data_IF_187414429470
#
_entry.id   IF_187414429470
#
_cell.length_a   1.000
_cell.length_b   1.000
_cell.length_c   1.000
_cell.angle_alpha   90.00
_cell.angle_beta   90.00
_cell.angle_gamma   90.00
#
_symmetry.space_group_name_H-M   'P 1'
#
loop_
_entity.id
_entity.type
_entity.pdbx_description
1 polymer ?
#
# COMPACT_ATOMS: atom_id res chain seq x y z
N UNK A 1 -16.49 13.03 3.67
CA UNK A 1 -15.50 12.25 4.86
C UNK A 1 -14.69 11.30 4.43
N UNK A 2 -13.90 10.60 3.67
CA UNK A 2 -13.41 9.66 2.45
C UNK A 2 -12.01 8.99 3.71
N UNK A 3 -12.45 7.89 4.37
CA UNK A 3 -11.05 7.11 5.16
C UNK A 3 -9.74 7.01 4.22
N UNK A 4 -10.01 6.69 2.75
CA UNK A 4 -9.16 6.58 2.18
C UNK A 4 -9.49 7.67 0.81
N UNK A 5 -8.78 8.66 0.13
CA UNK A 5 -9.12 9.57 -0.90
C UNK A 5 -8.89 7.99 -1.89
N UNK A 6 -7.41 8.02 -1.88
CA UNK A 6 -6.33 7.55 -3.30
C UNK A 6 -5.32 5.99 -2.40
N UNK A 7 -5.62 4.95 -3.07
CA UNK A 7 -4.44 3.47 -2.64
C UNK A 7 -4.06 3.50 -3.99
N UNK A 8 -2.66 2.68 -3.99
CA UNK A 8 -1.93 2.49 -4.82
C UNK A 8 -0.63 1.58 -4.98
N UNK A 9 -0.83 0.52 -5.74
CA UNK A 9 0.30 -0.10 -5.82
C UNK A 9 0.99 0.26 -6.27
N UNK A 10 2.68 0.23 -5.72
CA UNK A 10 3.85 0.46 -6.19
C UNK A 10 4.92 -0.55 -6.43
N UNK A 11 5.63 -0.64 -7.72
CA UNK A 11 6.69 -1.51 -7.76
C UNK A 11 7.57 -1.17 -8.10
N UNK A 12 9.14 -1.36 -8.25
CA UNK A 12 10.56 -1.33 -8.59
C UNK A 12 11.21 -2.66 -8.78
N UNK A 13 12.37 -2.91 -9.47
CA UNK A 13 13.05 -3.34 -9.82
C UNK A 13 14.11 -3.56 -11.01
N UNK A 14 15.09 -4.42 -10.89
CA UNK A 14 16.03 -4.56 -12.12
C UNK A 14 15.17 -5.68 -12.83
N UNK A 15 15.24 -5.25 -14.32
CA UNK A 15 14.52 -6.41 -15.38
C UNK A 15 15.59 -5.95 -17.00
N UNK A 16 16.63 -7.32 -17.03
CA UNK A 16 17.35 -6.99 -17.99
C UNK A 16 18.49 -6.12 -17.98
N UNK A 17 18.77 -5.75 -16.79
CA UNK A 17 19.79 -4.64 -16.92
C UNK A 17 19.34 -3.41 -16.49
N UNK A 18 17.93 -2.86 -16.58
CA UNK A 18 17.46 -1.63 -16.55
C UNK A 18 16.35 -1.80 -15.20
N UNK A 19 16.81 -0.57 -14.26
CA UNK A 19 15.51 -0.34 -13.44
C UNK A 19 14.28 0.24 -13.75
N UNK A 20 13.10 -0.67 -13.58
CA UNK A 20 11.75 -0.52 -13.84
C UNK A 20 10.98 -0.14 -12.94
N UNK A 21 9.58 0.44 -13.40
CA UNK A 21 9.09 0.99 -11.84
C UNK A 21 7.67 1.23 -12.92
N UNK A 22 6.57 0.50 -11.79
CA UNK A 22 4.79 0.98 -12.35
C UNK A 22 4.50 1.01 -10.57
N UNK A 23 4.29 2.69 -10.38
CA UNK A 23 3.99 3.34 -9.69
C UNK A 23 3.67 4.61 -10.26
N UNK A 24 2.85 5.56 -9.18
CA UNK A 24 2.23 7.06 -9.85
C UNK A 24 1.12 7.46 -8.43
N UNK A 25 1.63 8.70 -8.02
CA UNK A 25 0.97 8.99 -7.34
C UNK A 25 -0.12 10.26 -7.88
N UNK A 26 -1.79 10.24 -7.12
CA UNK A 26 -2.43 11.12 -7.97
C UNK A 26 -3.36 10.44 -8.99
N UNK A 27 -2.63 9.25 -9.59
CA UNK A 27 -2.96 8.64 -10.35
C UNK A 27 -2.38 7.28 -10.72
N UNK A 28 -3.75 5.93 -11.32
CA UNK A 28 -2.96 4.63 -11.38
C UNK A 28 -2.12 5.08 -12.82
N UNK A 29 -1.02 4.64 -12.09
CA UNK A 29 -0.13 4.24 -13.54
C UNK A 29 0.04 2.86 -14.43
N UNK A 30 -1.21 2.08 -13.73
CA UNK A 30 -1.52 1.10 -13.89
C UNK A 30 -2.58 2.24 -15.42
N UNK A 31 -1.96 1.90 -16.79
CA UNK A 31 -2.76 1.66 -17.80
C UNK A 31 -4.20 0.57 -17.64
N UNK A 32 -5.48 1.22 -18.04
CA UNK A 32 -6.60 0.17 -18.39
C UNK A 32 -6.39 -0.47 -19.41
N UNK A 33 -4.85 -0.24 -20.40
CA UNK A 33 -4.69 -1.17 -21.36
C UNK A 33 -4.47 -2.76 -20.82
N UNK A 34 -5.84 -3.61 -21.26
CA UNK A 34 -5.81 -4.79 -20.79
C UNK A 34 -4.57 -5.59 -21.49
N UNK A 35 -3.87 -6.57 -21.01
CA UNK A 35 -3.03 -7.82 -21.47
C UNK A 35 -3.28 -8.00 -22.86
N UNK A 36 -3.03 -8.14 -23.41
CA UNK A 36 -3.18 -8.47 -25.50
C UNK A 36 -4.36 -9.40 -25.74
N UNK A 37 -3.98 -10.58 -24.16
CA UNK A 37 -4.67 -12.14 -24.10
C UNK A 37 -6.16 -11.87 -23.11
N UNK A 38 -6.00 -10.77 -22.28
CA UNK A 38 -6.94 -10.25 -21.54
C UNK A 38 -8.14 -9.75 -22.05
N UNK A 39 -9.05 -9.92 -20.89
CA UNK A 39 -10.09 -9.17 -21.36
C UNK A 39 -10.00 -8.29 -20.53
N UNK A 40 -10.52 -7.00 -21.23
CA UNK A 40 -11.03 -5.56 -20.14
C UNK A 40 -12.27 -5.45 -19.13
N UNK A 41 -11.99 -4.86 -17.97
CA UNK A 41 -13.20 -4.96 -17.20
C UNK A 41 -12.69 -5.60 -15.79
N UNK A 42 -13.91 -5.09 -14.96
CA UNK A 42 -13.84 -5.19 -13.52
C UNK A 42 -14.86 -6.27 -13.52
N UNK A 43 -14.64 -7.77 -12.56
CA UNK A 43 -15.40 -8.96 -12.75
C UNK A 43 -15.59 -8.91 -11.16
N UNK A 44 -16.95 -8.81 -10.81
CA UNK A 44 -17.45 -8.90 -9.35
C UNK A 44 -18.25 -10.31 -9.31
N UNK A 45 -18.05 -10.35 -8.32
CA UNK A 45 -18.05 -12.04 -8.02
C UNK A 45 -18.58 -12.05 -6.17
N UNK A 46 -19.75 -12.29 -5.97
CA UNK A 46 -20.44 -12.98 -4.54
C UNK A 46 -20.54 -14.27 -4.41
N UNK A 47 -19.91 -15.11 -3.56
CA UNK A 47 -19.40 -16.37 -2.80
C UNK A 47 -20.21 -17.25 -3.02
N UNK A 48 -21.72 -16.99 -2.79
CA UNK A 48 -23.08 -17.44 -2.84
C UNK A 48 -23.84 -17.29 -4.24
N UNK A 49 -22.83 -16.61 -5.47
CA UNK A 49 -23.74 -16.69 -6.65
C UNK A 49 -23.29 -18.07 -7.36
N UNK A 50 -24.23 -18.20 -8.15
CA UNK A 50 -24.40 -19.73 -9.28
C UNK A 50 -23.51 -18.99 -10.21
N UNK A 51 -22.47 -19.08 -10.96
CA UNK A 51 -21.61 -18.93 -11.68
C UNK A 51 -21.47 -19.71 -12.88
N UNK A 52 -21.97 -18.70 -14.21
CA UNK A 52 -21.31 -19.67 -15.26
C UNK A 52 -19.98 -19.64 -15.66
N UNK A 53 -19.12 -20.11 -16.12
CA UNK A 53 -17.78 -19.84 -16.80
C UNK A 53 -17.93 -19.18 -17.83
N UNK A 54 -18.86 -18.94 -18.44
CA UNK A 54 -19.00 -17.76 -19.79
C UNK A 54 -18.30 -16.84 -19.29
N UNK A 55 -17.17 -15.99 -19.64
CA UNK A 55 -16.84 -14.77 -19.63
C UNK A 55 -15.55 -14.74 -18.49
N UNK A 56 -15.79 -15.87 -17.17
CA UNK A 56 -14.74 -15.55 -16.35
C UNK A 56 -12.76 -16.02 -16.69
N UNK A 57 -11.91 -14.95 -16.55
CA UNK A 57 -10.71 -14.89 -16.81
C UNK A 57 -9.89 -15.86 -16.20
N UNK A 58 -10.51 -17.39 -16.10
CA UNK A 58 -9.35 -18.05 -15.35
C UNK A 58 -8.09 -18.22 -16.09
N UNK A 59 -8.15 -18.30 -17.26
CA UNK A 59 -7.28 -18.37 -18.10
C UNK A 59 -6.09 -17.43 -17.93
N UNK A 60 -5.94 -16.15 -16.96
CA UNK A 60 -5.13 -14.89 -17.44
C UNK A 60 -5.04 -15.30 -15.34
N UNK A 61 -5.78 -15.85 -14.72
CA UNK A 61 -5.20 -15.93 -13.84
C UNK A 61 -6.42 -15.59 -12.15
N UNK A 62 -7.62 -15.31 -12.88
CA UNK A 62 -8.90 -15.00 -12.08
C UNK A 62 -8.84 -16.88 -11.26
N UNK A 63 -9.39 -16.48 -9.80
CA UNK A 63 -9.39 -17.34 -9.61
C UNK A 63 -10.72 -18.23 -9.31
N UNK A 64 -10.11 -19.57 -8.96
CA UNK A 64 -12.07 -21.12 -9.40
C UNK A 64 -11.44 -21.74 -8.16
N UNK A 65 -12.75 -22.20 -8.21
CA UNK A 65 -12.41 -23.42 -7.20
C UNK A 65 -11.74 -24.98 -7.77
N UNK A 66 -12.25 -25.92 -6.58
CA UNK A 66 -11.51 -27.21 -7.02
C UNK A 66 -12.03 -27.80 -8.94
N UNK A 67 -13.51 -27.38 -8.74
CA UNK A 67 -13.86 -27.90 -9.99
C UNK A 67 -13.84 -26.99 -11.22
N UNK A 68 -12.98 -25.98 -11.05
CA UNK A 68 -12.74 -24.87 -12.11
C UNK A 68 -13.71 -23.92 -12.04
N UNK A 69 -14.68 -23.74 -11.32
CA UNK A 69 -15.56 -22.81 -11.53
C UNK A 69 -14.73 -21.29 -10.89
N UNK A 70 -15.56 -20.33 -11.11
CA UNK A 70 -15.44 -18.75 -10.27
C UNK A 70 -15.02 -18.83 -9.09
N UNK A 71 -14.29 -18.24 -8.12
CA UNK A 71 -14.41 -18.45 -7.25
C UNK A 71 -14.35 -17.20 -6.25
N UNK A 72 -14.68 -16.47 -5.04
CA UNK A 72 -14.34 -15.20 -4.76
C UNK A 72 -13.56 -15.86 -3.61
N UNK A 73 -12.32 -14.82 -3.68
CA UNK A 73 -11.25 -14.35 -2.19
C UNK A 73 -11.72 -14.27 -1.14
N UNK A 74 -13.55 -14.32 -1.00
CA UNK A 74 -14.24 -13.76 0.66
C UNK A 74 -15.57 -13.76 0.29
N UNK A 75 -16.61 -13.13 0.71
CA UNK A 75 -18.10 -13.25 0.21
C UNK A 75 -18.33 -11.88 -0.63
N UNK A 76 -17.82 -10.95 -1.10
CA UNK A 76 -17.81 -10.72 -2.15
C UNK A 76 -16.13 -10.24 -2.69
N UNK A 77 -15.86 -9.62 -4.27
CA UNK A 77 -14.57 -9.58 -4.72
C UNK A 77 -15.20 -8.72 -6.05
N UNK A 78 -14.56 -7.91 -5.92
CA UNK A 78 -14.30 -7.24 -7.29
C UNK A 78 -12.82 -7.63 -7.48
N UNK A 79 -12.59 -8.24 -9.30
CA UNK A 79 -11.53 -8.64 -9.57
C UNK A 79 -10.90 -7.89 -11.05
N UNK A 80 -9.89 -8.02 -11.45
CA UNK A 80 -9.18 -7.25 -12.66
C UNK A 80 -7.78 -7.63 -12.76
N UNK A 81 -7.51 -7.50 -14.38
CA UNK A 81 -6.05 -8.20 -14.94
C UNK A 81 -5.54 -6.45 -15.29
N UNK A 82 -4.57 -6.57 -15.62
CA UNK A 82 -3.78 -5.37 -16.12
C UNK A 82 -2.52 -5.68 -16.36
N UNK A 83 -1.81 -5.25 -17.68
CA UNK A 83 -0.47 -5.53 -17.81
C UNK A 83 0.43 -3.71 -17.70
N UNK A 84 1.15 -3.47 -17.70
CA UNK A 84 1.93 -1.84 -17.70
C UNK A 84 2.37 -1.59 -19.81
N UNK A 85 2.03 -1.35 -19.88
CA UNK A 85 1.67 -0.46 -21.56
C UNK A 85 2.96 0.39 -21.29
N UNK A 86 3.84 0.64 -22.37
CA UNK A 86 4.74 1.73 -22.82
C UNK A 86 4.12 2.72 -22.98
N UNK A 87 2.87 2.61 -23.38
CA UNK A 87 2.09 3.84 -24.15
C UNK A 87 1.28 4.60 -22.58
N UNK A 88 1.73 5.26 -21.74
CA UNK A 88 1.27 6.02 -20.83
C UNK A 88 1.24 6.11 -19.46
N UNK A 89 2.70 4.89 -19.38
CA UNK A 89 3.65 5.39 -18.31
C UNK A 89 4.27 6.66 -18.07
N UNK A 90 3.69 7.42 -17.38
CA UNK A 90 4.52 8.90 -17.24
C UNK A 90 5.95 8.58 -16.70
N UNK A 91 6.80 8.10 -16.09
CA UNK A 91 8.44 7.76 -15.99
C UNK A 91 8.88 6.97 -17.27
N UNK A 92 8.56 6.53 -18.49
CA UNK A 92 9.05 6.30 -20.01
C UNK A 92 9.96 4.82 -19.33
N UNK A 93 9.76 4.25 -18.08
CA UNK A 93 10.39 2.54 -17.99
C UNK A 93 9.65 1.30 -17.56
N UNK A 94 8.65 1.12 -18.18
CA UNK A 94 7.70 0.37 -17.45
C UNK A 94 8.55 -1.14 -17.81
N UNK A 95 7.79 -2.05 -16.68
CA UNK A 95 8.39 -3.79 -17.04
C UNK A 95 7.55 -4.16 -18.19
N UNK A 96 8.73 -5.20 -18.53
CA UNK A 96 8.35 -6.02 -19.74
C UNK A 96 7.31 -6.95 -19.08
N UNK A 97 6.60 -7.17 -20.00
CA UNK A 97 5.86 -8.29 -19.63
C UNK A 97 4.85 -8.70 -17.97
N UNK A 98 5.35 -7.45 -17.08
CA UNK A 98 4.75 -8.17 -15.91
C UNK A 98 2.86 -7.77 -15.48
N UNK A 99 2.40 -9.23 -15.56
CA UNK A 99 0.73 -8.89 -15.50
C UNK A 99 1.16 -9.02 -13.71
N UNK A 100 -0.17 -8.14 -13.49
CA UNK A 100 -0.95 -7.90 -12.39
C UNK A 100 -2.45 -8.54 -12.73
N UNK A 101 -2.83 -9.13 -11.54
CA UNK A 101 -4.05 -9.55 -10.92
C UNK A 101 -4.19 -8.72 -10.05
N UNK A 102 -4.89 -8.29 -9.81
CA UNK A 102 -5.65 -7.10 -8.65
C UNK A 102 -7.11 -7.63 -8.40
N UNK A 103 -7.43 -7.98 -6.91
CA UNK A 103 -8.35 -8.32 -6.45
C UNK A 103 -8.90 -7.48 -4.92
N UNK A 104 -10.17 -6.94 -4.81
CA UNK A 104 -10.63 -6.37 -3.78
C UNK A 104 -11.56 -6.96 -3.58
N UNK A 105 -11.45 -7.61 -2.11
CA UNK A 105 -12.16 -8.43 -1.35
C UNK A 105 -12.70 -8.24 0.22
N UNK A 106 -13.94 -8.88 0.35
CA UNK A 106 -15.04 -8.22 1.73
C UNK A 106 -15.13 -9.49 2.40
N UNK A 107 -15.36 -9.75 3.99
CA UNK A 107 -16.06 -10.63 4.42
C UNK A 107 -16.84 -10.36 5.39
N UNK A 108 -17.88 -10.80 5.17
CA UNK A 108 -19.28 -10.28 5.83
C UNK A 108 -18.94 -10.13 7.56
N UNK A 109 -18.40 -10.98 7.73
CA UNK A 109 -18.01 -10.74 9.67
C UNK A 109 -17.08 -9.70 9.96
N UNK A 110 -16.09 -8.38 8.58
CA UNK A 110 -15.33 -7.70 8.56
C UNK A 110 -15.85 -6.43 8.17
N UNK A 111 -17.31 -6.14 8.34
CA UNK A 111 -17.44 -4.82 7.65
C UNK A 111 -17.12 -3.96 7.82
N UNK A 112 -16.05 -3.50 8.49
CA UNK A 112 -14.78 -2.57 8.74
C UNK A 112 -13.38 -2.60 7.97
N UNK A 113 -13.24 -3.88 7.22
CA UNK A 113 -11.84 -4.32 6.51
C UNK A 113 -12.29 -4.32 5.19
N UNK A 114 -11.29 -4.02 4.48
CA UNK A 114 -11.31 -4.14 2.30
C UNK A 114 -10.18 -4.74 2.57
N UNK A 115 -9.88 -6.49 1.71
CA UNK A 115 -8.89 -6.87 1.84
C UNK A 115 -8.32 -5.99 0.01
N UNK A 116 -6.71 -6.37 0.41
CA UNK A 116 -6.48 -5.77 -0.94
C UNK A 116 -5.37 -6.76 -1.57
N UNK A 117 -5.70 -7.97 -2.56
CA UNK A 117 -4.27 -8.66 -2.80
C UNK A 117 -4.16 -8.68 -4.60
N UNK A 118 -2.51 -8.14 -4.48
CA UNK A 118 -2.41 -8.04 -5.79
C UNK A 118 -1.24 -9.49 -6.41
N UNK A 119 -1.31 -10.27 -7.00
CA UNK A 119 -0.45 -10.73 -8.05
C UNK A 119 0.69 -10.36 -9.00
N UNK A 120 1.60 -10.74 -8.87
CA UNK A 120 2.56 -9.96 -9.89
C UNK A 120 3.57 -11.12 -10.46
N UNK A 121 3.03 -11.52 -11.58
CA UNK A 121 3.34 -12.44 -12.17
C UNK A 121 4.01 -11.76 -14.00
N UNK A 122 5.55 -12.24 -13.74
CA UNK A 122 6.01 -11.89 -14.82
C UNK A 122 6.63 -13.08 -15.77
N UNK A 123 5.79 -12.64 -16.94
CA UNK A 123 5.45 -13.37 -18.30
C UNK A 123 6.94 -13.03 -18.74
N UNK A 124 7.65 -12.50 -18.67
CA UNK A 124 9.09 -12.11 -19.67
C UNK A 124 10.15 -13.10 -18.98
N UNK A 125 11.10 -13.35 -19.96
CA UNK A 125 12.31 -14.30 -19.98
C UNK A 125 13.41 -13.90 -19.03
N UNK A 126 13.37 -12.42 -18.42
CA UNK A 126 14.14 -11.84 -17.65
C UNK A 126 13.38 -11.89 -16.02
N UNK A 127 14.13 -12.27 -15.07
CA UNK A 127 14.30 -12.46 -13.51
C UNK A 127 13.64 -10.38 -13.32
N UNK A 128 12.90 -10.61 -12.71
CA UNK A 128 12.88 -8.86 -11.90
C UNK A 128 13.37 -9.37 -10.77
N UNK A 129 14.71 -8.51 -10.81
CA UNK A 129 15.77 -8.88 -9.46
C UNK A 129 15.68 -7.60 -8.01
N UNK A 130 16.28 -7.83 -7.35
CA UNK A 130 16.03 -5.84 -6.13
C UNK A 130 14.72 -5.60 -6.62
N UNK A 131 13.82 -6.33 -6.35
CA UNK A 131 12.97 -5.86 -6.37
C UNK A 131 11.77 -5.44 -5.18
N UNK A 132 11.13 -4.16 -5.14
CA UNK A 132 10.39 -3.61 -4.09
C UNK A 132 8.99 -3.65 -4.65
N UNK A 133 7.78 -3.93 -3.34
CA UNK A 133 6.53 -3.86 -3.32
C UNK A 133 6.26 -2.29 -2.19
N UNK A 134 5.47 -1.67 -2.59
CA UNK A 134 4.62 -0.84 -1.41
C UNK A 134 3.23 -0.30 -2.05
N UNK A 135 2.74 -0.14 -0.91
CA UNK A 135 1.02 0.59 -0.88
C UNK A 135 1.18 1.96 -0.58
N UNK A 136 1.13 2.89 -1.29
CA UNK A 136 0.85 4.55 -1.52
C UNK A 136 -0.45 4.79 -0.95
N UNK A 137 -0.72 5.44 0.15
CA UNK A 137 -1.97 5.97 0.17
C UNK A 137 -2.39 7.33 0.73
N UNK A 138 -3.46 7.92 0.04
CA UNK A 138 -3.90 9.08 0.19
C UNK A 138 -5.32 9.56 1.48
N UNK A 139 -4.58 9.39 2.64
CA UNK A 139 -6.01 8.84 3.44
C UNK A 139 -5.98 10.62 4.10
N UNK A 140 -7.80 10.38 4.04
CA UNK A 140 -8.06 12.07 4.50
C UNK A 140 -9.26 11.81 5.79
N UNK A 141 -8.78 11.88 7.15
CA UNK A 141 -9.96 10.98 7.89
C UNK A 141 -10.76 12.42 8.30
N UNK A 142 -9.78 13.86 8.53
CA UNK A 142 -10.19 15.21 9.05
C UNK A 142 -10.47 15.73 7.88
N UNK A 143 -11.46 17.16 8.12
CA UNK A 143 -11.85 17.49 7.20
C UNK A 143 -10.62 19.17 7.20
N UNK A 144 -10.26 19.20 8.26
CA UNK A 144 -8.84 20.15 8.41
C UNK A 144 -7.70 19.23 8.02
N UNK A 145 -6.87 19.12 7.03
CA UNK A 145 -6.12 18.29 6.14
C UNK A 145 -4.65 18.60 6.96
N UNK A 146 -4.37 19.36 7.53
CA UNK A 146 -3.02 19.99 8.65
C UNK A 146 -3.36 18.93 9.97
N UNK A 147 -4.14 18.48 10.14
CA UNK A 147 -4.50 17.27 11.56
C UNK A 147 -4.80 16.09 11.40
N UNK A 148 -4.59 15.41 9.97
CA UNK A 148 -4.13 14.27 9.71
C UNK A 148 -3.12 13.81 9.94
N UNK A 149 -2.58 12.94 10.91
CA UNK A 149 -1.44 12.78 11.26
C UNK A 149 -1.35 10.83 10.92
N UNK A 150 -0.16 10.52 10.67
CA UNK A 150 0.44 9.82 10.08
C UNK A 150 1.53 8.79 11.40
N UNK A 151 1.11 7.39 11.54
CA UNK A 151 2.50 6.43 11.61
C UNK A 151 2.37 5.04 11.49
N UNK A 152 3.06 4.34 12.14
CA UNK A 152 3.31 3.14 11.50
C UNK A 152 4.14 2.50 12.62
N UNK A 153 3.34 1.07 12.67
CA UNK A 153 3.70 0.69 13.83
C UNK A 153 4.38 -0.99 13.46
N UNK A 154 5.70 -1.65 13.35
CA UNK A 154 6.22 -2.50 12.66
C UNK A 154 6.50 -3.87 13.48
N UNK A 155 5.57 -3.82 14.57
CA UNK A 155 5.53 -5.10 14.76
C UNK A 155 4.19 -5.38 14.22
N UNK A 156 3.10 -4.92 14.49
CA UNK A 156 1.65 -5.19 13.24
C UNK A 156 1.64 -4.63 11.96
N UNK A 157 2.91 -4.42 11.07
CA UNK A 157 3.03 -4.15 9.98
C UNK A 157 1.76 -3.08 9.22
N UNK A 158 1.43 -2.11 10.37
CA UNK A 158 0.68 -1.57 10.42
C UNK A 158 1.09 0.38 9.82
N UNK A 159 0.83 0.70 8.48
CA UNK A 159 0.69 2.08 8.47
C UNK A 159 -0.71 2.73 8.95
N UNK A 160 -0.54 3.52 9.57
CA UNK A 160 -2.16 4.71 10.38
C UNK A 160 -2.01 5.79 9.91
N UNK A 161 -3.09 6.42 9.89
CA UNK A 161 -4.40 7.85 10.12
C UNK A 161 -4.58 7.66 11.37
N UNK A 162 -4.56 8.94 11.69
CA UNK A 162 -4.82 9.31 12.70
C UNK A 162 -5.36 10.92 13.14
N UNK A 163 -6.07 11.63 13.87
CA UNK A 163 -6.64 13.11 14.12
C UNK A 163 -5.66 13.28 15.07
N UNK A 164 -4.94 14.68 14.60
CA UNK A 164 -4.43 15.23 15.97
C UNK A 164 -5.11 15.47 17.21
N UNK A 165 -5.09 15.14 18.34
CA UNK A 165 -5.56 14.85 19.56
C UNK A 165 -5.94 16.21 20.11
N UNK A 166 -5.60 17.24 19.84
CA UNK A 166 -6.23 18.51 20.28
C UNK A 166 -7.49 18.80 19.22
N UNK A 167 -7.93 18.39 18.19
CA UNK A 167 -8.96 18.73 17.20
C UNK A 167 -10.28 17.87 17.39
N UNK A 168 -9.73 16.51 17.65
CA UNK A 168 -11.31 15.72 17.39
C UNK A 168 -11.92 14.95 18.45
N UNK A 169 -12.91 15.55 18.71
CA UNK A 169 -13.90 14.34 19.63
C UNK A 169 -14.08 12.98 18.71
N UNK A 170 -13.58 12.66 17.84
CA UNK A 170 -13.55 11.57 16.54
C UNK A 170 -12.66 10.77 17.04
N UNK A 171 -13.12 9.64 17.64
CA UNK A 171 -12.03 8.60 17.96
C UNK A 171 -12.03 7.61 16.54
N UNK A 172 -11.62 8.07 15.29
CA UNK A 172 -11.75 7.43 14.38
C UNK A 172 -10.09 7.33 14.02
N UNK A 173 -9.86 6.41 13.26
CA UNK A 173 -8.17 5.50 13.04
C UNK A 173 -8.68 4.65 11.52
N UNK A 174 -7.61 4.76 10.94
CA UNK A 174 -7.56 3.97 9.44
C UNK A 174 -6.05 3.60 9.44
N UNK A 175 -6.16 2.25 8.81
CA UNK A 175 -4.81 1.97 7.81
C UNK A 175 -4.67 0.82 7.20
N UNK A 176 -3.81 0.56 6.63
CA UNK A 176 -3.34 -0.44 5.62
C UNK A 176 -2.08 -1.37 6.44
N UNK A 177 -2.82 -2.34 6.86
CA UNK A 177 -2.20 -3.77 7.49
C UNK A 177 -1.14 -4.33 6.19
N UNK A 178 -0.06 -4.60 6.29
CA UNK A 178 0.61 -5.71 5.31
C UNK A 178 0.52 -7.22 6.19
N UNK A 179 -0.36 -8.08 5.34
CA UNK A 179 -0.28 -9.64 5.37
C UNK A 179 0.30 -10.43 4.48
N UNK A 180 0.30 -10.24 3.44
CA UNK A 180 1.40 -11.62 2.85
C UNK A 180 2.05 -10.19 2.42
N UNK A 181 3.60 -10.57 1.99
CA UNK A 181 4.97 -10.17 1.02
C UNK A 181 5.33 -10.92 0.15
N UNK A 182 5.92 -10.38 -0.96
CA UNK A 182 6.44 -11.47 -1.80
C UNK A 182 7.43 -11.87 -1.49
N UNK A 183 7.75 -13.39 -1.84
CA UNK A 183 8.96 -14.50 -0.89
C UNK A 183 9.08 -13.88 0.40
N UNK A 184 8.28 -13.95 1.22
CA UNK A 184 8.29 -13.43 3.04
C UNK A 184 9.58 -12.20 2.71
N UNK A 185 9.30 -11.57 1.53
CA UNK A 185 10.14 -10.35 2.16
C UNK A 185 10.01 -9.40 3.44
N UNK A 186 10.99 -8.59 3.96
CA UNK A 186 10.93 -7.82 5.21
C UNK A 186 10.04 -6.75 4.62
N UNK A 187 9.71 -5.75 5.55
CA UNK A 187 9.59 -4.58 5.27
C UNK A 187 10.76 -3.81 5.09
N UNK A 188 10.73 -2.92 4.13
CA UNK A 188 11.58 -2.28 3.77
C UNK A 188 11.85 -0.75 3.99
N UNK A 189 10.51 -0.24 4.18
CA UNK A 189 10.43 1.14 4.31
C UNK A 189 9.25 1.64 5.22
N UNK A 190 8.92 2.46 5.86
CA UNK A 190 8.01 3.37 5.91
C UNK A 190 7.90 4.96 5.75
N UNK A 191 8.21 5.46 4.37
CA UNK A 191 8.71 6.91 3.95
C UNK A 191 7.40 8.23 4.54
N UNK A 192 8.45 9.05 5.02
CA UNK A 192 7.55 10.47 4.65
C UNK A 192 7.15 11.03 3.26
N UNK A 193 6.44 10.85 2.60
CA UNK A 193 5.47 11.54 1.90
C UNK A 193 5.00 12.99 1.67
N UNK A 194 5.30 13.90 1.32
CA UNK A 194 4.64 15.44 2.21
C UNK A 194 3.77 15.80 1.06
N UNK A 195 2.85 15.81 0.85
CA UNK A 195 1.42 16.24 -0.37
C UNK A 195 1.71 17.66 -1.11
N UNK A 196 1.50 17.83 -2.40
CA UNK A 196 1.66 18.92 -3.15
C UNK A 196 2.76 19.59 -2.60
N UNK A 197 3.92 19.41 -2.52
CA UNK A 197 5.35 20.10 -2.37
C UNK A 197 6.30 19.69 -3.21
N UNK A 198 7.05 20.65 -4.11
CA UNK A 198 7.92 20.52 -5.38
C UNK A 198 9.50 20.95 -4.14
N UNK A 199 9.73 21.50 -3.20
CA UNK A 199 10.91 22.10 -2.46
C UNK A 199 11.38 21.21 -1.16
N UNK A 200 10.49 19.92 -0.95
CA UNK A 200 10.58 19.37 -0.05
C UNK A 200 11.39 17.98 -0.54
N UNK A 201 12.28 17.86 0.61
CA UNK A 201 13.18 16.48 0.55
C UNK A 201 12.98 15.17 0.44
N UNK A 202 10.99 15.44 0.92
CA UNK A 202 10.67 14.16 0.39
C UNK A 202 9.04 14.64 0.00
N UNK A 203 9.09 15.64 -0.80
CA UNK A 203 7.90 16.32 -1.63
C UNK A 203 7.85 15.11 -2.37
N UNK A 204 6.02 14.93 -2.83
CA UNK A 204 5.93 14.10 -3.80
C UNK A 204 5.66 14.15 -5.12
N UNK A 205 5.55 15.66 -5.54
CA UNK A 205 6.10 16.49 -7.33
C UNK A 205 7.61 16.30 -6.94
N UNK A 206 8.37 15.57 -6.45
CA UNK A 206 9.90 15.24 -6.38
C UNK A 206 9.83 14.07 -6.59
N UNK A 207 8.71 12.73 -7.55
CA UNK A 207 8.79 11.45 -7.71
C UNK A 207 8.46 11.74 -9.16
N UNK A 208 9.64 12.40 -9.58
CA UNK A 208 9.51 12.68 -11.73
C UNK A 208 10.26 11.19 -12.22
N UNK A 209 10.98 10.36 -11.19
CA UNK A 209 11.75 9.77 -12.22
C UNK A 209 11.47 8.36 -11.60
N UNK A 210 11.62 7.12 -12.52
CA UNK A 210 12.05 5.73 -11.90
C UNK A 210 12.76 5.06 -10.61
N UNK A 211 14.03 6.23 -10.92
CA UNK A 211 15.43 6.36 -9.58
C UNK A 211 14.46 6.85 -8.12
N UNK A 212 13.60 7.78 -8.35
CA UNK A 212 12.92 9.09 -7.26
C UNK A 212 11.91 8.00 -6.52
N UNK A 213 11.17 7.05 -7.48
CA UNK A 213 10.39 5.93 -6.73
C UNK A 213 11.00 4.79 -6.27
N UNK A 214 11.57 4.40 -7.16
CA UNK A 214 12.90 3.69 -6.16
C UNK A 214 13.71 3.40 -4.89
N UNK A 215 13.58 4.80 -4.61
CA UNK A 215 14.22 5.51 -3.55
C UNK A 215 13.26 5.43 -2.75
N UNK A 216 12.21 5.97 -2.98
CA UNK A 216 10.89 5.98 -2.26
C UNK A 216 10.60 4.53 -1.28
N UNK A 217 10.57 3.82 -2.55
CA UNK A 217 10.57 2.41 -1.79
C UNK A 217 11.11 1.74 -0.95
N UNK A 218 12.57 2.18 -0.74
CA UNK A 218 13.74 1.51 0.18
C UNK A 218 13.68 2.99 1.34
N UNK A 219 12.77 4.06 1.83
CA UNK A 219 13.13 5.10 2.47
C UNK A 219 14.04 5.89 2.51
N UNK A 220 14.25 6.18 1.61
CA UNK A 220 15.40 7.41 1.18
C UNK A 220 14.12 8.48 0.64
N UNK A 221 15.08 9.83 0.77
CA UNK A 221 14.57 11.24 0.20
C UNK A 221 15.05 11.27 -1.56
N UNK A 222 13.89 12.34 -2.29
CA UNK A 222 14.09 12.38 -3.13
C UNK A 222 15.83 12.77 -4.02
N UNK A 223 16.61 12.65 -2.99
CA UNK A 223 18.27 12.94 -3.40
C UNK A 223 19.07 11.61 -3.20
N UNK A 224 18.21 10.27 -2.88
CA UNK A 224 18.68 9.60 -2.36
C UNK A 224 19.30 9.20 -0.98
N UNK A 225 19.25 10.25 0.32
CA UNK A 225 19.82 10.31 1.47
C UNK A 225 18.75 9.42 2.40
N UNK A 226 19.33 8.59 3.21
CA UNK A 226 18.84 7.64 4.02
C UNK A 226 17.66 8.99 4.74
N UNK A 227 16.42 8.39 5.16
CA UNK A 227 16.00 9.64 6.64
C UNK A 227 16.34 9.49 7.85
N UNK A 228 16.45 10.56 8.50
CA UNK A 228 16.86 10.63 10.25
C UNK A 228 15.85 11.11 10.90
N UNK A 229 15.98 10.01 11.75
CA UNK A 229 15.15 9.83 13.13
C UNK A 229 15.57 11.26 14.45
N UNK A 230 14.82 12.24 14.32
CA UNK A 230 15.27 13.47 14.98
C UNK A 230 15.38 13.21 16.58
N UNK A 231 14.68 12.62 16.76
CA UNK A 231 14.69 12.30 18.30
C UNK A 231 16.02 11.00 18.71
N UNK A 232 16.43 10.32 17.16
CA UNK A 232 17.91 9.61 18.01
C UNK A 232 19.05 10.39 17.27
N UNK A 233 18.68 11.14 16.14
CA UNK A 233 19.65 11.84 14.54
C UNK A 233 20.20 10.45 14.46
N UNK A 234 19.77 9.38 14.35
CA UNK A 234 20.11 7.84 13.62
C UNK A 234 19.39 8.29 11.90
N UNK A 235 20.35 7.76 11.08
CA UNK A 235 19.19 6.45 9.85
C UNK A 235 18.48 5.80 10.11
N UNK A 236 17.33 5.95 9.48
CA UNK A 236 16.23 4.97 9.78
C UNK A 236 15.26 5.13 8.25
N UNK A 237 14.99 3.74 7.77
CA UNK A 237 14.34 3.74 6.75
C UNK A 237 12.63 3.99 7.57
N UNK A 238 12.51 3.83 8.66
CA UNK A 238 10.79 3.92 8.98
C UNK A 238 10.80 5.11 9.79
N UNK A 239 9.80 6.12 9.06
CA UNK A 239 9.47 7.69 9.60
C UNK A 239 8.69 7.01 10.32
N UNK A 240 8.47 7.78 11.81
CA UNK A 240 6.72 8.02 12.26
C UNK A 240 6.71 6.77 13.15
N UNK A 241 8.02 6.20 13.80
CA UNK A 241 7.98 4.89 14.71
C UNK A 241 7.06 5.36 16.01
N UNK A 242 7.23 6.17 16.34
CA UNK A 242 6.79 6.91 17.48
C UNK A 242 5.47 6.40 18.06
N UNK A 243 5.27 7.00 19.20
CA UNK A 243 3.85 6.46 20.23
C UNK A 243 3.20 7.20 20.06
N UNK A 244 1.97 7.91 19.70
CA UNK A 244 1.17 9.10 19.44
C UNK A 244 0.06 9.52 20.33
N UNK A 245 0.28 8.51 21.59
CA UNK A 245 -0.75 8.40 23.10
C UNK A 245 -0.21 9.02 23.90
N UNK A 246 1.22 8.00 24.06
CA UNK A 246 2.01 8.66 25.45
C UNK A 246 2.71 10.04 24.91
N UNK A 247 2.94 10.66 23.48
CA UNK A 247 3.56 11.38 23.10
C UNK A 247 4.75 11.31 22.76
N UNK A 248 5.60 10.19 22.52
CA UNK A 248 7.17 9.94 22.61
C UNK A 248 7.80 8.92 21.17
N UNK A 249 8.98 9.52 20.88
CA UNK A 249 9.56 9.21 19.92
C UNK A 249 9.50 9.76 18.48
N UNK A 250 9.45 8.78 17.37
CA UNK A 250 9.38 9.84 16.29
C UNK A 250 7.78 10.07 15.66
N UNK A 251 7.37 10.66 16.12
CA UNK A 251 5.66 11.23 15.60
C UNK A 251 5.37 12.26 14.21
N UNK A 252 4.72 12.04 13.66
CA UNK A 252 4.27 13.14 12.60
C UNK A 252 3.62 14.88 13.61
N UNK A 253 3.95 15.70 13.04
CA UNK A 253 4.03 17.06 13.40
C UNK A 253 5.14 17.53 13.86
N UNK A 254 5.70 17.02 14.30
CA UNK A 254 6.55 17.42 15.45
C UNK A 254 8.21 17.78 14.40
N UNK A 255 8.78 17.15 13.65
CA UNK A 255 9.78 17.41 12.64
C UNK A 255 9.86 19.08 12.26
N UNK A 256 9.18 19.61 11.95
CA UNK A 256 9.14 21.74 11.67
C UNK A 256 9.00 22.51 12.65
N UNK A 257 9.27 22.08 13.68
CA UNK A 257 9.23 23.74 14.81
C UNK A 257 10.49 23.59 15.01
N UNK A 258 11.57 24.31 13.70
CA UNK A 258 12.59 24.64 13.95
C UNK A 258 12.27 26.10 15.07
N UNK A 259 12.61 26.05 16.09
CA UNK A 259 12.67 27.29 16.73
C UNK A 259 11.46 27.32 17.80
N UNK A 260 11.20 27.58 18.88
CA UNK A 260 10.05 28.00 19.63
C UNK A 260 8.85 27.54 19.17
N UNK A 261 8.45 26.67 19.92
CA UNK A 261 7.25 26.14 19.98
C UNK A 261 6.54 25.46 21.60
N UNK A 262 6.63 26.78 22.28
CA UNK A 262 5.77 27.13 23.17
C UNK A 262 4.50 27.10 22.80
N UNK A 263 2.91 26.23 23.02
CA UNK A 263 1.98 26.71 22.84
C UNK A 263 1.63 26.44 21.29
N UNK A 264 2.29 26.00 20.26
CA UNK A 264 1.83 25.58 18.96
C UNK A 264 1.33 24.17 18.98
N UNK A 265 0.11 23.64 18.30
CA UNK A 265 -0.11 22.55 18.11
C UNK A 265 0.32 21.63 17.26
N UNK A 266 0.28 19.96 17.62
CA UNK A 266 0.91 19.71 15.77
C UNK A 266 0.33 19.90 15.14
N UNK A 267 0.95 20.84 13.75
CA UNK A 267 0.67 20.58 12.34
C UNK A 267 0.98 19.52 11.96
N UNK A 268 0.39 18.39 11.35
CA UNK A 268 0.55 17.79 10.15
C UNK A 268 0.87 18.65 8.61
N UNK A 269 1.58 17.93 7.72
CA UNK A 269 1.86 18.25 6.66
C UNK A 269 1.31 17.84 5.66
N UNK A 270 -0.60 16.99 5.88
CA UNK A 270 -1.20 16.36 4.95
C UNK A 270 -0.28 15.28 4.48
N UNK A 271 0.25 14.55 4.96
CA UNK A 271 1.54 13.54 4.76
C UNK A 271 0.59 12.15 4.32
N UNK A 272 0.65 11.86 3.21
CA UNK A 272 0.91 10.02 2.52
C UNK A 272 1.67 9.20 3.02
N UNK A 273 1.21 8.30 3.28
CA UNK A 273 1.99 6.96 3.59
C UNK A 273 2.12 5.90 2.09
N UNK A 274 3.74 6.05 2.59
CA UNK A 274 3.89 4.64 2.00
C UNK A 274 4.63 3.58 2.83
N UNK A 275 4.31 2.55 2.59
CA UNK A 275 4.94 1.43 3.38
C UNK A 275 5.17 0.16 2.30
N UNK A 276 6.34 -0.54 2.31
CA UNK A 276 7.06 -1.14 1.21
C UNK A 276 7.44 -2.64 1.81
N UNK A 277 7.70 -3.43 1.11
CA UNK A 277 8.61 -4.79 1.47
C UNK A 277 9.44 -4.66 0.25
N UNK A 278 10.32 -5.76 0.38
CA UNK A 278 11.93 -5.84 -0.30
C UNK A 278 12.98 -6.19 0.55
N UNK A 279 14.00 -5.91 -0.72
CA UNK A 279 14.36 -6.91 -1.69
C UNK A 279 13.45 -8.17 -1.68
N UNK A 280 12.92 -8.66 -3.07
CA UNK A 280 12.69 -9.88 -3.84
C UNK A 280 13.38 -10.00 -4.71
N UNK A 281 13.09 -11.34 -5.35
CA UNK A 281 12.92 -11.56 -7.36
C UNK A 281 11.95 -12.43 -7.79
N UNK A 282 11.57 -11.65 -8.80
CA UNK A 282 10.42 -12.91 -9.41
C UNK A 282 10.71 -12.98 -10.75
N UNK A 283 11.61 -14.79 -10.71
CA UNK A 283 11.64 -15.30 -12.17
C UNK A 283 11.02 -15.63 -13.10
N UNK A 284 11.61 -16.06 -14.32
CA UNK A 284 10.68 -16.19 -15.56
C UNK A 284 9.31 -16.71 -15.67
N UNK A 285 7.97 -16.24 -15.62
CA UNK A 285 7.37 -17.37 -15.37
C UNK A 285 6.75 -17.24 -14.11
N UNK A 286 7.33 -16.79 -13.19
CA UNK A 286 6.72 -17.09 -11.67
C UNK A 286 5.83 -15.75 -11.20
N UNK A 287 4.93 -15.63 -10.29
CA UNK A 287 3.73 -14.96 -9.64
C UNK A 287 4.73 -14.86 -8.24
N UNK A 288 4.66 -13.83 -7.91
CA UNK A 288 4.50 -12.97 -6.58
C UNK A 288 3.60 -12.42 -6.20
N UNK A 289 2.88 -12.21 -4.22
CA UNK A 289 1.79 -11.82 -4.12
C UNK A 289 2.14 -11.08 -2.84
N UNK A 290 1.56 -9.56 -3.11
CA UNK A 290 1.30 -8.88 -2.25
C UNK A 290 0.05 -8.64 -1.76
N UNK A 291 -0.13 -9.20 -0.34
CA UNK A 291 -1.71 -8.72 -0.07
C UNK A 291 -1.62 -7.98 1.49
N UNK A 292 -2.86 -6.85 1.42
CA UNK A 292 -3.21 -5.58 2.63
C UNK A 292 -4.22 -5.97 2.61
N UNK A 293 -4.68 -5.05 4.23
CA UNK A 293 -6.17 -4.90 4.75
C UNK A 293 -6.05 -3.80 4.54
N UNK A 294 -7.02 -2.69 4.35
CA UNK A 294 -7.32 -1.22 4.87
C UNK A 294 -8.53 -1.36 5.43
N UNK A 295 -8.08 -0.83 6.98
CA UNK A 295 -9.22 -1.32 7.79
C UNK A 295 -9.12 0.45 8.82
N UNK A 296 -10.87 0.61 9.21
CA UNK A 296 -11.39 1.78 9.64
C UNK A 296 -11.50 1.53 10.53
N UNK A 297 -11.58 2.06 11.89
CA UNK A 297 -12.00 2.16 13.28
C UNK A 297 -12.58 3.30 14.10
N UNK A 298 -13.36 2.86 14.96
CA UNK A 298 -13.97 3.97 15.99
C UNK A 298 -14.15 3.37 17.22
N UNK A 299 -13.58 4.29 18.20
CA UNK A 299 -13.43 4.36 19.58
C UNK A 299 -14.47 4.71 20.40
N UNK A 300 -14.15 4.87 21.86
CA UNK A 300 -14.38 5.89 22.78
C UNK A 300 -13.45 6.63 22.75
N UNK A 301 -12.44 6.66 22.58
CA UNK A 301 -11.28 8.06 22.51
C UNK A 301 -10.70 7.86 21.07
N UNK A 302 -9.30 8.30 20.52
CA UNK A 302 -8.12 8.75 20.27
C UNK A 302 -7.30 7.04 20.80
N UNK A 303 -7.10 6.67 22.04
CA UNK A 303 -6.13 6.01 22.61
C UNK A 303 -6.94 4.16 22.47
N UNK A 304 -8.10 4.52 22.92
CA UNK A 304 -9.37 2.89 21.89
C UNK A 304 -9.72 2.82 20.95
N UNK A 305 -9.77 4.09 20.02
CA UNK A 305 -9.65 3.35 18.63
C UNK A 305 -8.66 2.80 17.61
N UNK A 306 -7.16 3.74 18.69
CA UNK A 306 -5.69 3.24 17.65
C UNK A 306 -5.55 1.48 18.25
N UNK A 307 -5.89 1.28 19.44
CA UNK A 307 -5.96 -0.14 20.32
C UNK A 307 -6.88 -1.03 19.67
N UNK A 308 -8.13 -0.54 19.03
CA UNK A 308 -8.56 -1.29 18.34
C UNK A 308 -8.15 -1.97 17.18
N UNK A 309 -7.45 -0.85 16.49
CA UNK A 309 -6.97 -0.80 14.87
C UNK A 309 -5.76 -1.83 15.35
N UNK A 310 -4.98 -1.85 15.92
CA UNK A 310 -3.71 -2.93 16.65
C UNK A 310 -4.24 -4.08 16.62
N UNK A 311 -5.26 -3.93 17.96
CA UNK A 311 -5.72 -5.30 17.59
C UNK A 311 -6.61 -5.93 16.75
N UNK A 312 -7.25 -5.47 15.88
CA UNK A 312 -7.66 -6.07 14.73
C UNK A 312 -6.43 -6.50 13.51
N UNK A 313 -5.64 -5.63 13.51
CA UNK A 313 -4.27 -5.71 12.71
C UNK A 313 -3.78 -7.54 13.04
N UNK A 314 -3.28 -7.40 14.19
CA UNK A 314 -2.89 -8.57 15.00
C UNK A 314 -3.71 -9.50 14.73
N UNK A 315 -5.54 -9.83 14.89
CA UNK A 315 -6.56 -10.87 14.38
C UNK A 315 -6.66 -11.09 13.10
N UNK A 316 -6.07 -9.80 12.33
CA UNK A 316 -6.31 -10.58 10.86
C UNK A 316 -5.36 -11.36 10.21
N UNK A 317 -3.59 -10.41 10.66
CA UNK A 317 -2.37 -11.15 10.89
C UNK A 317 -1.95 -12.52 11.22
N UNK A 318 -2.82 -12.90 12.33
CA UNK A 318 -3.00 -14.33 12.98
C UNK A 318 -4.07 -15.42 12.12
N UNK A 319 -4.97 -14.44 11.12
CA UNK A 319 -5.80 -15.52 10.58
C UNK A 319 -5.51 -15.55 8.95
N UNK A 320 -4.55 -16.44 8.50
CA UNK A 320 -4.35 -16.28 7.42
C UNK A 320 -5.31 -17.02 6.23
N UNK A 321 -6.88 -17.39 6.35
CA UNK A 321 -7.47 -18.49 6.17
C UNK A 321 -8.62 -17.37 5.25
N UNK A 322 -7.94 -16.02 5.94
CA UNK A 322 -8.74 -14.82 5.77
C UNK A 322 -8.39 -13.93 3.94
N UNK A 323 -7.34 -14.51 3.85
CA UNK A 323 -6.15 -13.63 2.93
C UNK A 323 -5.57 -14.59 2.32
N UNK A 324 -5.20 -15.85 2.11
CA UNK A 324 -3.91 -16.53 2.00
C UNK A 324 -4.82 -17.31 0.99
N UNK A 325 -4.89 -17.05 -0.31
CA UNK A 325 -5.44 -18.41 -1.44
C UNK A 325 -4.64 -18.59 -2.39
N UNK A 326 -3.89 -20.07 -2.26
CA UNK A 326 -3.29 -20.76 -2.92
C UNK A 326 -4.33 -20.81 -4.46
N UNK A 327 -3.59 -20.72 -5.76
CA UNK A 327 -3.54 -21.04 -7.02
C UNK A 327 -3.87 -22.48 -6.97
N UNK A 328 -4.61 -23.27 -7.38
CA UNK A 328 -5.00 -24.49 -7.69
C UNK A 328 -4.19 -24.81 -9.16
N UNK A 329 -2.78 -25.66 -9.03
CA UNK A 329 -2.49 -25.31 -9.98
C UNK A 329 -3.04 -26.76 -11.16
#
# INVERSE_FOLDING_TARGET
MNALFNGNLWVSGQQGGTLRVAARTDLSNFTNVPCADAPSGVFSVDSDSAYTEEGWPSAVGAPVDAEGKPRAYGDQMAWTTYCQSANGSILNQPFTDLRINAAVFGHDQYSNVVFIRFELRNESASAISDAYVGFWTDPDLETDVARNLVGVDLEERLAYIYAAPDVSDRALTAGSVILETPADAPLAAHRIVTKNSLRETYGENGLGSAAAYDMALRGLDNAGNPMVDPTTNQASPFAFTGNPVLGTGWLDGYLFCAENCEGQAQQGREARQLISAGSFTIGAGETEVFTLAYVVQTGSSFEDSLAQLRALSSTLRGAPDLWRFVSQS
#
